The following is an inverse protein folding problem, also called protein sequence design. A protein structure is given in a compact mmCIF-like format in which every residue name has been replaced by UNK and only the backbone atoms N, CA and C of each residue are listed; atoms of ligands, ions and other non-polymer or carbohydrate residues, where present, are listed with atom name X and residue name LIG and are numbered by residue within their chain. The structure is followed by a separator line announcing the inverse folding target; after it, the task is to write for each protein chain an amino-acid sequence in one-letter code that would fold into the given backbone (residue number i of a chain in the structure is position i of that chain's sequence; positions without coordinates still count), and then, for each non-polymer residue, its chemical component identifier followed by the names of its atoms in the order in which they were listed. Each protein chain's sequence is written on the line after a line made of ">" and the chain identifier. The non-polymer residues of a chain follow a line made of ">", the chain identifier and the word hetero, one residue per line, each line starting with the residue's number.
data_IF_606767387225
#
_entry.id   IF_606767387225
#
_cell.length_a   1.000
_cell.length_b   1.000
_cell.length_c   1.000
_cell.angle_alpha   90.00
_cell.angle_beta   90.00
_cell.angle_gamma   90.00
#
_symmetry.space_group_name_H-M   'P 1'
#
loop_
_entity.id
_entity.type
_entity.pdbx_description
1 polymer ?
#
# COMPACT_ATOMS: atom_id res chain seq x y z
N UNK A 1 -24.84 53.94 -5.44
CA UNK A 1 -23.93 54.52 -4.02
C UNK A 1 -23.05 53.38 -3.43
N UNK A 2 -21.32 53.88 -3.85
CA UNK A 2 -20.93 53.80 -2.75
C UNK A 2 -20.53 52.26 -1.99
N UNK A 3 -19.58 51.82 -1.70
CA UNK A 3 -18.26 52.26 -1.46
C UNK A 3 -17.17 51.42 -2.01
N UNK A 4 -16.09 51.89 -3.37
CA UNK A 4 -14.74 50.90 -2.91
C UNK A 4 -14.09 50.75 -1.81
N UNK A 5 -13.49 50.22 -1.33
CA UNK A 5 -12.28 50.14 -0.22
C UNK A 5 -11.22 49.37 -1.50
N UNK A 6 -10.03 50.31 -1.87
CA UNK A 6 -8.81 49.75 -2.01
C UNK A 6 -7.94 49.77 -0.84
N UNK A 7 -7.08 49.09 -0.49
CA UNK A 7 -5.76 48.73 0.25
C UNK A 7 -4.87 48.50 -0.66
N UNK A 8 -4.25 49.41 -0.55
CA UNK A 8 -2.70 49.64 -0.98
C UNK A 8 -1.66 48.77 0.37
N UNK A 9 -1.18 47.47 -0.34
CA UNK A 9 0.04 47.49 0.54
C UNK A 9 1.66 47.75 -0.13
N UNK A 10 2.18 48.34 0.72
CA UNK A 10 3.37 48.65 -0.23
C UNK A 10 4.51 47.23 -0.05
N UNK A 11 5.01 47.52 -1.37
CA UNK A 11 5.93 46.47 -1.28
C UNK A 11 7.74 47.43 -0.74
N UNK A 12 8.06 46.06 0.25
CA UNK A 12 9.59 46.62 0.99
C UNK A 12 10.44 45.83 0.12
N UNK A 13 11.28 46.69 -1.11
CA UNK A 13 12.63 45.35 -1.24
C UNK A 13 13.34 45.77 0.24
N UNK A 14 13.98 44.72 0.63
CA UNK A 14 15.27 44.65 1.43
C UNK A 14 16.47 43.56 0.99
N UNK A 15 17.45 44.88 0.45
CA UNK A 15 18.58 44.17 -0.01
C UNK A 15 19.67 43.01 1.06
N UNK A 16 20.13 42.37 0.48
CA UNK A 16 21.42 41.30 0.81
C UNK A 16 22.32 42.01 1.48
N UNK A 17 22.80 41.65 2.42
CA UNK A 17 24.09 41.68 3.32
C UNK A 17 24.99 40.33 3.56
N UNK A 18 26.26 39.83 3.24
CA UNK A 18 26.76 38.73 3.69
C UNK A 18 26.98 38.51 4.69
N UNK A 19 26.60 37.55 5.19
CA UNK A 19 27.27 36.97 7.11
C UNK A 19 28.74 36.05 6.60
N UNK A 20 29.54 36.29 7.74
CA UNK A 20 30.33 35.33 7.98
C UNK A 20 30.53 34.28 8.21
N UNK A 21 30.99 33.34 7.88
CA UNK A 21 31.57 32.10 8.70
C UNK A 21 32.29 32.09 10.28
N UNK A 22 31.07 31.12 10.21
CA UNK A 22 32.27 31.26 12.02
C UNK A 22 32.07 29.82 12.32
N UNK A 23 33.03 29.59 11.86
CA UNK A 23 34.32 27.74 12.42
C UNK A 23 33.86 27.71 13.84
N UNK A 24 33.30 27.08 14.58
CA UNK A 24 33.01 26.48 15.78
C UNK A 24 33.52 24.76 16.31
N UNK A 25 34.22 24.55 16.43
CA UNK A 25 34.55 22.92 16.24
C UNK A 25 34.71 23.11 18.41
N UNK A 26 33.95 21.69 18.85
CA UNK A 26 34.43 20.91 19.63
C UNK A 26 33.14 20.78 21.05
N UNK A 27 33.01 19.20 20.90
CA UNK A 27 32.78 18.53 22.20
C UNK A 27 31.27 18.30 22.83
N UNK A 28 30.84 17.32 22.77
CA UNK A 28 30.86 15.72 23.58
C UNK A 28 29.72 16.14 24.69
N UNK A 29 28.33 15.10 23.97
CA UNK A 29 27.91 14.71 25.03
C UNK A 29 27.04 13.82 24.52
N UNK A 30 26.86 12.47 25.54
CA UNK A 30 26.37 11.24 25.35
C UNK A 30 25.35 10.70 24.97
N UNK A 31 25.50 9.03 24.53
CA UNK A 31 24.42 8.45 24.79
C UNK A 31 23.19 8.18 23.43
N UNK A 32 23.35 8.16 22.74
CA UNK A 32 22.53 6.80 21.74
C UNK A 32 23.88 5.99 21.25
N UNK A 33 24.20 4.75 21.26
CA UNK A 33 24.86 3.90 19.98
C UNK A 33 23.95 3.74 19.28
N UNK A 34 24.73 4.91 18.24
CA UNK A 34 24.07 4.29 17.04
C UNK A 34 24.75 2.97 16.57
N UNK A 35 24.14 2.18 15.81
CA UNK A 35 24.22 0.97 15.61
C UNK A 35 24.83 0.93 14.69
N UNK A 36 26.24 0.83 14.47
CA UNK A 36 26.92 1.61 13.22
C UNK A 36 26.86 0.23 11.81
N UNK A 37 25.49 0.97 10.94
CA UNK A 37 25.87 0.14 9.59
C UNK A 37 27.11 -0.23 9.12
N UNK A 38 27.26 -1.69 8.96
CA UNK A 38 28.29 -2.39 7.66
C UNK A 38 28.41 -1.22 6.70
N UNK A 39 29.90 -1.05 6.54
CA UNK A 39 30.32 -0.37 5.64
C UNK A 39 30.45 -0.95 4.55
N UNK A 40 29.66 -0.47 3.51
CA UNK A 40 29.31 -1.14 2.13
C UNK A 40 28.82 -2.56 1.86
N UNK A 41 27.75 -2.67 1.83
CA UNK A 41 26.82 -3.62 1.52
C UNK A 41 27.31 -3.81 -0.45
N UNK A 42 27.48 -5.07 -0.99
CA UNK A 42 28.31 -5.50 -1.86
C UNK A 42 27.00 -6.58 -2.69
N UNK A 43 27.02 -5.84 -3.91
CA UNK A 43 25.74 -6.71 -4.73
C UNK A 43 26.36 -8.00 -4.98
N UNK A 44 25.20 -9.10 -5.01
CA UNK A 44 25.34 -10.22 -4.62
C UNK A 44 24.43 -11.24 -5.34
N UNK A 45 24.52 -11.72 -6.62
CA UNK A 45 22.90 -11.91 -7.69
C UNK A 45 22.11 -11.12 -7.38
N UNK A 46 20.65 -11.66 -6.89
CA UNK A 46 19.58 -10.87 -6.81
C UNK A 46 19.58 -10.66 -5.57
N UNK A 47 20.57 -10.33 -4.35
CA UNK A 47 20.60 -9.96 -2.86
C UNK A 47 21.85 -8.88 -2.83
N UNK A 48 22.17 -8.49 -1.97
CA UNK A 48 22.83 -8.02 -1.01
C UNK A 48 23.88 -8.69 -0.14
N UNK A 49 24.64 -8.09 0.17
CA UNK A 49 25.95 -8.69 1.88
C UNK A 49 25.12 -8.74 2.75
N UNK A 50 24.39 -7.49 3.28
CA UNK A 50 23.64 -6.67 3.83
C UNK A 50 22.63 -7.92 4.55
N UNK A 51 21.89 -8.11 3.61
CA UNK A 51 20.33 -8.73 3.22
C UNK A 51 20.80 -10.14 3.43
N UNK A 52 21.74 -10.47 3.15
CA UNK A 52 22.04 -11.90 3.60
C UNK A 52 22.76 -11.80 5.36
N UNK A 53 23.14 -11.21 5.74
CA UNK A 53 24.07 -10.70 7.00
C UNK A 53 22.15 -10.78 7.64
N UNK A 54 21.07 -10.10 7.28
CA UNK A 54 20.37 -9.49 7.97
C UNK A 54 19.45 -11.42 8.31
N UNK A 55 19.48 -12.18 7.12
CA UNK A 55 18.51 -13.25 7.08
C UNK A 55 19.06 -14.51 8.18
N UNK A 56 20.75 -14.32 7.85
CA UNK A 56 21.59 -15.25 8.77
C UNK A 56 21.27 -14.62 10.65
N UNK A 57 20.93 -13.14 10.60
CA UNK A 57 20.64 -12.67 12.08
C UNK A 57 19.29 -13.20 12.93
N UNK A 58 18.73 -13.47 11.47
CA UNK A 58 16.93 -13.59 11.75
C UNK A 58 17.31 -15.25 11.99
N UNK A 59 17.59 -16.17 11.36
CA UNK A 59 18.33 -17.77 11.87
C UNK A 59 18.53 -17.75 13.33
N UNK A 60 19.07 -16.98 13.37
CA UNK A 60 19.75 -16.69 15.05
C UNK A 60 18.83 -16.48 16.09
N UNK A 61 17.65 -15.38 15.62
CA UNK A 61 16.75 -15.31 16.83
C UNK A 61 17.13 -13.92 17.31
N UNK A 62 18.37 -13.35 16.26
CA UNK A 62 18.28 -11.45 16.68
C UNK A 62 18.14 -10.50 15.91
N UNK A 63 16.64 -10.29 16.89
CA UNK A 63 16.04 -9.39 15.61
C UNK A 63 17.05 -8.24 15.58
N UNK A 64 17.92 -7.36 16.51
CA UNK A 64 18.28 -6.47 16.70
C UNK A 64 19.79 -6.17 15.46
N UNK A 65 20.45 -7.62 15.30
CA UNK A 65 21.30 -7.51 14.14
C UNK A 65 20.96 -7.63 12.81
N UNK A 66 19.20 -8.11 13.03
CA UNK A 66 18.83 -8.42 11.54
C UNK A 66 18.25 -6.85 11.06
N UNK A 67 17.65 -6.00 11.91
CA UNK A 67 17.02 -4.98 11.79
C UNK A 67 18.74 -4.00 11.04
N UNK A 68 19.59 -3.77 11.60
CA UNK A 68 20.53 -3.51 11.57
C UNK A 68 21.01 -3.78 9.99
N UNK A 69 21.29 -4.99 9.76
CA UNK A 69 21.69 -5.32 8.29
C UNK A 69 20.71 -5.16 7.39
N UNK A 70 19.29 -5.25 7.58
CA UNK A 70 18.10 -4.94 6.81
C UNK A 70 18.05 -3.32 6.38
N UNK A 71 18.50 -2.28 7.04
CA UNK A 71 18.46 -0.99 7.09
C UNK A 71 19.72 -0.40 6.44
N UNK A 72 20.93 -1.31 6.73
CA UNK A 72 21.96 -1.30 5.73
C UNK A 72 21.73 -1.85 4.48
N UNK A 73 21.25 -3.19 4.02
CA UNK A 73 20.56 -3.30 2.74
C UNK A 73 19.61 -2.29 2.09
N UNK A 74 18.85 -1.97 2.95
CA UNK A 74 18.06 -0.35 2.36
C UNK A 74 18.55 0.56 1.88
N UNK A 75 19.68 0.98 2.57
CA UNK A 75 20.27 2.61 2.68
C UNK A 75 21.01 1.95 0.92
N UNK A 76 21.81 0.61 0.91
CA UNK A 76 22.26 0.29 -0.10
C UNK A 76 21.73 0.88 -1.33
N UNK A 77 20.35 0.37 -1.49
CA UNK A 77 19.67 0.56 -2.35
C UNK A 77 19.56 -0.83 -3.90
N UNK A 78 20.87 -1.75 -3.81
CA UNK A 78 20.55 -2.39 -4.79
C UNK A 78 19.06 -3.27 -5.10
N UNK A 79 18.26 -3.39 -4.49
CA UNK A 79 16.84 -3.95 -4.05
C UNK A 79 16.00 -3.66 -3.02
N UNK A 80 14.44 -3.99 -2.79
CA UNK A 80 13.95 -3.49 -2.03
C UNK A 80 13.49 -4.17 -1.18
N UNK A 81 13.84 -5.34 -0.38
CA UNK A 81 13.72 -6.81 0.00
C UNK A 81 14.14 -6.40 1.40
N UNK A 82 15.48 -5.34 1.64
CA UNK A 82 16.13 -4.99 2.67
C UNK A 82 14.94 -3.60 3.54
N UNK A 83 14.66 -3.04 2.38
CA UNK A 83 13.74 -1.63 3.00
C UNK A 83 12.19 -2.82 3.66
N UNK A 84 11.80 -3.84 2.53
CA UNK A 84 10.29 -4.54 3.16
C UNK A 84 10.51 -5.12 4.31
N UNK A 85 12.13 -5.69 4.62
CA UNK A 85 12.20 -6.82 5.90
C UNK A 85 12.64 -5.94 7.26
N UNK A 86 13.23 -4.78 6.84
CA UNK A 86 13.23 -4.01 8.23
C UNK A 86 11.84 -3.23 8.75
N UNK A 87 11.03 -2.70 7.61
CA UNK A 87 9.55 -2.15 7.71
C UNK A 87 8.87 -2.96 8.66
N UNK A 88 8.76 -4.47 7.90
CA UNK A 88 8.16 -5.66 8.65
C UNK A 88 8.94 -5.77 10.51
N UNK A 89 10.02 -6.01 10.67
CA UNK A 89 10.16 -5.36 11.76
C UNK A 89 9.81 -4.62 13.07
N UNK A 90 9.47 -3.23 12.27
CA UNK A 90 9.79 -2.43 12.76
C UNK A 90 7.90 -1.90 13.06
N UNK A 91 7.10 -2.88 12.26
CA UNK A 91 5.92 -2.86 12.28
C UNK A 91 5.40 -4.50 13.68
N UNK A 92 5.62 -5.32 13.40
CA UNK A 92 5.30 -6.47 13.95
C UNK A 92 6.19 -6.89 15.29
N UNK A 93 7.53 -6.46 15.49
CA UNK A 93 8.02 -7.23 16.70
C UNK A 93 7.98 -5.96 17.68
N UNK A 94 7.31 -6.85 19.18
CA UNK A 94 6.88 -5.16 20.27
C UNK A 94 8.07 -4.68 21.00
N UNK A 95 9.31 -4.81 21.09
CA UNK A 95 10.36 -4.41 21.23
C UNK A 95 11.00 -3.64 20.49
N UNK A 96 10.95 -4.26 19.17
CA UNK A 96 11.79 -2.96 18.17
C UNK A 96 10.76 -2.04 16.96
N UNK A 97 9.16 -1.89 17.61
CA UNK A 97 8.36 -1.32 17.02
C UNK A 97 8.48 -0.03 16.87
N UNK A 98 8.16 0.44 15.50
CA UNK A 98 8.05 1.71 15.23
C UNK A 98 7.36 2.02 13.82
N UNK A 99 6.46 2.64 13.98
CA UNK A 99 5.06 2.66 12.77
C UNK A 99 5.82 3.70 12.20
N UNK A 100 6.60 5.05 12.53
CA UNK A 100 6.85 5.63 11.52
C UNK A 100 8.07 5.42 10.76
N UNK A 101 8.67 4.72 11.36
CA UNK A 101 9.85 3.94 10.45
C UNK A 101 9.44 2.83 9.50
N UNK A 102 8.65 1.97 10.17
CA UNK A 102 7.72 1.37 9.25
C UNK A 102 7.11 1.77 7.75
N UNK A 103 6.18 3.00 8.47
CA UNK A 103 5.75 3.28 6.84
C UNK A 103 6.84 4.06 6.04
N UNK A 104 7.45 4.86 6.37
CA UNK A 104 8.93 5.18 5.83
C UNK A 104 9.51 4.07 4.55
N UNK A 105 9.43 2.66 5.08
CA UNK A 105 10.04 1.85 4.49
C UNK A 105 8.88 0.97 3.41
N UNK A 106 7.70 1.25 3.82
CA UNK A 106 7.07 0.38 3.20
C UNK A 106 6.63 1.54 2.36
N UNK A 107 6.87 3.17 2.29
CA UNK A 107 6.34 3.71 1.30
C UNK A 107 7.20 3.80 0.24
N UNK A 108 8.58 3.46 0.76
CA UNK A 108 9.53 3.34 -0.25
C UNK A 108 9.38 2.28 -1.01
N UNK A 109 9.03 0.98 -0.56
CA UNK A 109 8.58 -0.35 -1.24
C UNK A 109 7.57 -0.55 -2.01
N UNK A 110 6.53 0.09 -1.78
CA UNK A 110 5.05 -0.01 -2.31
C UNK A 110 5.18 1.06 -3.57
N UNK A 111 6.00 1.95 -3.65
CA UNK A 111 6.17 3.36 -4.71
C UNK A 111 7.24 2.36 -5.62
N UNK A 112 7.98 1.43 -5.24
CA UNK A 112 9.21 0.55 -6.52
C UNK A 112 8.41 -0.32 -7.26
N UNK A 113 9.32 -0.42 -8.52
CA UNK A 113 9.07 -1.04 -9.52
C UNK A 113 9.05 -2.60 -9.72
N UNK A 114 9.31 -3.40 -8.06
CA UNK A 114 9.44 -4.54 -8.11
C UNK A 114 7.59 -4.94 -7.88
N UNK A 115 7.44 -5.67 -8.69
CA UNK A 115 5.99 -6.07 -8.43
C UNK A 115 5.61 -7.62 -7.45
N UNK A 116 6.83 -8.11 -7.30
CA UNK A 116 6.72 -9.16 -6.32
C UNK A 116 6.94 -8.78 -4.86
N UNK A 117 7.17 -7.43 -4.49
CA UNK A 117 6.68 -7.16 -2.86
C UNK A 117 6.18 -6.02 -2.67
N UNK A 118 6.06 -4.80 -3.62
CA UNK A 118 5.26 -3.49 -3.52
C UNK A 118 3.62 -4.00 -3.35
N UNK A 119 2.76 -4.82 -3.49
CA UNK A 119 2.02 -4.74 -2.76
C UNK A 119 1.66 -5.43 -1.42
N UNK A 120 2.42 -6.13 -0.60
CA UNK A 120 2.69 -6.53 0.40
C UNK A 120 3.06 -5.16 1.34
N UNK A 121 3.70 -4.57 0.86
CA UNK A 121 4.20 -3.45 1.31
C UNK A 121 3.10 -2.22 1.69
N UNK A 122 2.26 -2.00 0.13
CA UNK A 122 1.28 -1.22 0.37
C UNK A 122 0.30 -1.62 1.39
N UNK A 123 -0.15 -2.95 1.65
CA UNK A 123 -0.76 -3.46 2.66
C UNK A 123 -0.56 -2.92 4.12
N UNK A 124 0.79 -2.66 4.38
CA UNK A 124 0.96 -2.53 5.44
C UNK A 124 1.05 -0.63 5.58
N UNK A 125 0.56 -0.18 4.53
CA UNK A 125 0.87 1.13 4.35
C UNK A 125 -1.17 1.26 4.80
N UNK A 126 -1.47 0.56 4.19
CA UNK A 126 -3.40 0.54 4.31
C UNK A 126 -3.47 0.77 6.13
N UNK A 127 -2.91 -0.75 6.28
CA UNK A 127 -3.05 -1.03 8.31
C UNK A 127 -2.66 0.65 8.56
N UNK A 128 -1.76 1.06 8.52
CA UNK A 128 -0.92 2.28 8.94
C UNK A 128 -1.93 3.29 9.04
N UNK A 129 -2.29 3.48 8.43
CA UNK A 129 -3.32 4.64 7.63
C UNK A 129 -4.89 4.51 8.28
N UNK A 130 -5.24 3.32 8.38
CA UNK A 130 -6.44 2.76 8.71
C UNK A 130 -6.78 3.21 10.29
N UNK A 131 -5.66 2.29 10.40
CA UNK A 131 -5.41 2.36 12.35
C UNK A 131 -5.15 3.25 12.78
N UNK A 132 -4.27 4.42 12.13
CA UNK A 132 -3.49 5.46 12.55
C UNK A 132 -2.40 5.34 13.60
N UNK A 133 -1.46 4.50 12.72
CA UNK A 133 -0.58 3.52 14.08
C UNK A 133 0.68 4.66 13.98
N UNK A 134 1.10 5.58 13.42
CA UNK A 134 1.92 6.77 13.23
C UNK A 134 1.69 7.80 12.72
N UNK A 135 0.75 8.00 12.17
CA UNK A 135 -0.48 9.17 11.62
C UNK A 135 -2.09 9.21 12.18
N UNK A 136 -2.53 10.10 12.14
CA UNK A 136 -4.03 10.34 12.27
C UNK A 136 -4.61 9.48 11.36
N UNK A 137 -5.89 8.60 11.67
CA UNK A 137 -6.50 7.40 10.87
C UNK A 137 -6.53 8.90 8.98
N UNK A 138 -6.68 8.19 8.09
CA UNK A 138 -7.02 8.93 6.58
C UNK A 138 -7.74 7.47 5.68
N UNK A 139 -8.76 7.69 6.19
CA UNK A 139 -9.54 6.21 5.36
C UNK A 139 -9.42 6.55 3.68
N UNK A 140 -9.39 7.39 3.29
CA UNK A 140 -8.61 7.40 1.71
C UNK A 140 -7.55 7.15 1.25
N UNK A 141 -6.51 7.64 1.79
CA UNK A 141 -5.20 6.92 2.07
C UNK A 141 -4.49 5.50 1.72
N UNK A 142 -5.51 5.26 2.84
CA UNK A 142 -5.60 3.58 3.62
C UNK A 142 -6.31 2.94 2.37
N UNK A 143 -7.66 3.57 1.95
CA UNK A 143 -8.10 2.59 0.63
C UNK A 143 -7.57 2.61 -0.25
N UNK A 144 -6.33 4.11 -0.88
CA UNK A 144 -5.67 3.85 -1.72
C UNK A 144 -4.31 3.30 -1.57
N UNK A 145 -3.69 2.97 -0.36
CA UNK A 145 -2.58 1.59 -0.45
C UNK A 145 -2.84 0.43 -0.41
N UNK A 146 -4.46 -0.19 0.60
CA UNK A 146 -5.26 -1.43 -0.26
C UNK A 146 -5.63 -1.94 -1.62
N UNK A 147 -5.99 -0.79 -2.09
CA UNK A 147 -6.54 -0.74 -3.42
C UNK A 147 -5.09 -1.23 -4.25
N UNK A 148 -3.75 -0.38 -4.39
CA UNK A 148 -2.51 -0.79 -4.92
C UNK A 148 -2.13 -2.12 -4.02
N UNK A 149 -2.91 -2.59 -3.09
CA UNK A 149 -2.11 -3.82 -2.91
C UNK A 149 -2.90 -4.87 -3.47
N UNK A 150 -3.95 -5.21 -3.65
CA UNK A 150 -5.42 -5.32 -4.20
C UNK A 150 -5.30 -5.60 -5.98
N UNK A 151 -5.07 -4.88 -6.33
CA UNK A 151 -5.40 -4.03 -8.05
C UNK A 151 -4.14 -3.16 -8.11
N UNK A 152 -2.78 -3.82 -8.29
CA UNK A 152 -1.89 -3.17 -8.99
C UNK A 152 -1.96 -2.40 -10.14
N UNK A 153 -0.97 -1.61 -10.44
CA UNK A 153 -0.66 -1.35 -11.83
C UNK A 153 0.29 -1.95 -12.37
N UNK A 154 -0.23 -2.28 -13.52
CA UNK A 154 0.85 -3.28 -14.82
C UNK A 154 0.68 -4.81 -14.14
N UNK A 155 1.71 -5.78 -13.94
CA UNK A 155 1.59 -7.10 -13.86
C UNK A 155 0.91 -7.42 -12.30
N UNK A 156 -0.27 -8.29 -12.19
CA UNK A 156 -1.13 -8.09 -10.95
C UNK A 156 -0.91 -9.60 -10.14
N UNK A 157 0.39 -8.82 -9.71
CA UNK A 157 0.90 -9.99 -8.48
C UNK A 157 0.10 -8.96 -7.58
N UNK A 158 -0.69 -9.70 -6.42
CA UNK A 158 -1.47 -8.89 -5.55
C UNK A 158 -1.12 -9.93 -3.82
N UNK A 159 -1.37 -8.85 -3.08
CA UNK A 159 -1.14 -9.83 -1.58
C UNK A 159 -3.02 -10.24 -1.04
N UNK A 160 -3.27 -11.19 -1.31
CA UNK A 160 -4.57 -11.31 -0.97
C UNK A 160 -4.83 -11.10 0.39
N UNK A 161 -3.92 -10.74 1.79
CA UNK A 161 -4.37 -10.22 2.68
C UNK A 161 -4.93 -8.74 2.16
N UNK A 162 -4.03 -7.87 1.89
CA UNK A 162 -4.45 -6.84 0.99
C UNK A 162 -5.81 -6.70 0.67
N UNK A 163 -6.35 -7.23 -0.28
CA UNK A 163 -7.66 -7.98 -1.04
C UNK A 163 -8.68 -7.91 0.10
N UNK A 164 -7.96 -8.29 1.28
CA UNK A 164 -9.34 -9.07 2.26
C UNK A 164 -9.72 -7.75 2.76
N UNK A 165 -8.43 -6.96 3.38
CA UNK A 165 -8.52 -5.83 3.96
C UNK A 165 -8.99 -4.58 3.33
N UNK A 166 -9.41 -4.78 2.32
CA UNK A 166 -9.84 -3.60 1.40
C UNK A 166 -11.13 -3.99 1.21
N UNK A 167 -11.51 -5.18 0.94
CA UNK A 167 -13.47 -5.38 0.86
C UNK A 167 -13.95 -5.32 2.47
N UNK A 168 -12.90 -5.64 3.23
CA UNK A 168 -13.23 -5.55 4.84
C UNK A 168 -13.43 -4.25 5.25
N UNK A 169 -12.92 -3.00 4.21
CA UNK A 169 -12.85 -1.72 5.05
C UNK A 169 -13.41 -0.84 3.66
N UNK A 170 -14.22 -0.74 3.02
CA UNK A 170 -14.08 -0.36 1.71
C UNK A 170 -15.00 1.02 2.52
N UNK A 171 -14.16 2.02 2.41
CA UNK A 171 -14.68 3.46 3.25
C UNK A 171 -16.65 4.01 2.73
N UNK A 172 -16.94 4.78 3.14
CA UNK A 172 -18.36 5.22 2.76
C UNK A 172 -18.25 6.61 1.47
N UNK A 173 -18.95 6.86 0.93
CA UNK A 173 -19.19 7.91 -0.14
C UNK A 173 -18.53 9.52 0.99
N UNK A 174 -18.90 9.63 1.91
CA UNK A 174 -18.78 10.85 2.00
C UNK A 174 -16.50 10.61 2.94
N UNK A 175 -16.79 9.44 3.08
CA UNK A 175 -14.81 9.21 4.09
C UNK A 175 -13.95 9.69 2.58
N UNK A 176 -15.13 9.43 0.96
CA UNK A 176 -13.97 8.97 0.01
C UNK A 176 -14.17 10.69 -0.62
N UNK A 177 -15.09 11.54 -0.21
CA UNK A 177 -15.22 13.09 -0.74
C UNK A 177 -15.98 12.18 -1.73
N UNK A 178 -17.11 11.86 -2.39
CA UNK A 178 -17.66 11.64 -3.89
C UNK A 178 -19.24 10.80 -3.36
N UNK A 179 -20.22 11.11 -4.56
CA UNK A 179 -21.51 11.12 -4.19
C UNK A 179 -21.87 9.74 -3.98
N UNK A 180 -22.74 9.03 -3.37
CA UNK A 180 -23.49 8.12 -3.03
C UNK A 180 -23.66 7.49 -3.83
N UNK A 181 -24.32 7.80 -5.31
CA UNK A 181 -25.12 7.08 -6.47
C UNK A 181 -23.53 6.95 -7.03
N UNK A 182 -22.58 7.39 -7.15
CA UNK A 182 -21.28 6.81 -7.75
C UNK A 182 -20.81 5.80 -7.13
N UNK A 183 -20.58 5.94 -5.72
CA UNK A 183 -19.67 5.10 -5.08
C UNK A 183 -20.48 4.09 -4.35
N UNK A 184 -20.29 2.65 -4.75
CA UNK A 184 -20.71 1.29 -4.42
C UNK A 184 -19.91 0.58 -2.87
N UNK A 185 -19.78 0.65 -2.10
CA UNK A 185 -19.15 0.15 -1.29
C UNK A 185 -18.64 -1.57 -1.09
N UNK A 186 -20.16 -1.92 -1.14
CA UNK A 186 -20.23 -3.04 -1.52
C UNK A 186 -19.92 -4.10 -2.56
N UNK A 187 -20.46 -3.26 -3.36
CA UNK A 187 -19.96 -3.33 -4.90
C UNK A 187 -17.97 -3.59 -4.96
N UNK A 188 -17.42 -2.49 -4.45
CA UNK A 188 -16.03 -2.52 -4.43
C UNK A 188 -15.64 -3.56 -3.45
N UNK A 189 -16.31 -4.06 -2.44
CA UNK A 189 -15.92 -5.22 -1.46
C UNK A 189 -16.08 -6.31 -2.06
N UNK A 190 -17.16 -6.66 -3.35
CA UNK A 190 -17.22 -7.78 -3.74
C UNK A 190 -16.32 -8.23 -5.01
N UNK A 191 -15.65 -6.74 -5.50
CA UNK A 191 -14.34 -6.71 -6.44
C UNK A 191 -13.20 -7.34 -5.56
N UNK A 192 -12.69 -6.71 -4.70
CA UNK A 192 -11.67 -6.70 -3.83
C UNK A 192 -11.62 -8.24 -3.46
N UNK A 193 -12.99 -9.14 -2.48
CA UNK A 193 -13.16 -10.81 -2.65
C UNK A 193 -12.73 -11.26 -3.33
N UNK A 194 -13.40 -10.97 -4.75
CA UNK A 194 -13.27 -11.96 -6.32
C UNK A 194 -11.70 -11.74 -6.52
N UNK A 195 -10.89 -10.79 -6.51
CA UNK A 195 -9.54 -10.42 -6.99
C UNK A 195 -8.72 -11.51 -5.88
N UNK A 196 -8.63 -11.50 -4.61
CA UNK A 196 -8.35 -12.43 -3.65
C UNK A 196 -8.32 -13.42 -3.83
N UNK A 197 -9.99 -13.85 -4.16
CA UNK A 197 -9.91 -15.57 -4.31
C UNK A 197 -8.97 -16.23 -5.22
N UNK A 198 -8.02 -14.98 -6.35
CA UNK A 198 -7.88 -15.77 -7.32
C UNK A 198 -6.23 -15.98 -6.62
N UNK A 199 -5.77 -15.69 -5.00
CA UNK A 199 -4.70 -15.64 -4.70
C UNK A 199 -5.14 -17.24 -3.44
N UNK A 200 -5.78 -17.96 -3.56
CA UNK A 200 -6.02 -19.38 -3.43
C UNK A 200 -6.59 -19.32 -2.16
N UNK A 201 -7.48 -18.01 -1.79
CA UNK A 201 -7.80 -17.94 -0.49
C UNK A 201 -9.58 -18.14 -0.38
N UNK A 202 -9.36 -19.26 0.08
CA UNK A 202 -11.10 -19.80 0.14
C UNK A 202 -11.94 -19.16 0.49
N UNK A 203 -11.43 -18.30 1.87
CA UNK A 203 -12.51 -17.64 2.57
C UNK A 203 -12.64 -16.50 2.07
N UNK A 204 -11.82 -15.62 1.14
CA UNK A 204 -12.60 -14.18 0.16
C UNK A 204 -13.57 -14.86 -1.12
N UNK A 205 -13.33 -16.56 -1.80
CA UNK A 205 -14.04 -16.86 -2.23
C UNK A 205 -15.54 -17.08 -1.99
N UNK A 206 -16.03 -17.30 -0.86
CA UNK A 206 -17.03 -17.65 0.55
C UNK A 206 -17.13 -16.30 0.58
N UNK A 207 -16.79 -15.31 1.34
CA UNK A 207 -17.34 -13.54 1.14
C UNK A 207 -17.69 -13.09 -0.10
N UNK A 208 -16.86 -13.49 -1.15
CA UNK A 208 -17.91 -12.86 -2.51
C UNK A 208 -18.63 -13.07 -2.90
N UNK A 209 -19.27 -14.32 -2.31
CA UNK A 209 -20.02 -15.60 -3.09
C UNK A 209 -21.41 -15.13 -2.19
N UNK A 210 -20.83 -14.97 -1.07
CA UNK A 210 -22.37 -14.34 0.15
C UNK A 210 -22.69 -12.50 0.09
N UNK A 211 -21.81 -12.60 -0.46
CA UNK A 211 -21.94 -10.82 -0.90
C UNK A 211 -23.14 -11.09 -1.66
N UNK A 212 -22.63 -11.38 -3.11
CA UNK A 212 -23.63 -11.48 -3.82
C UNK A 212 -25.04 -12.15 -4.17
N UNK A 213 -25.17 -13.06 -3.24
CA UNK A 213 -26.20 -13.50 -2.82
C UNK A 213 -27.19 -12.87 -2.42
N UNK A 214 -26.45 -12.01 -1.14
CA UNK A 214 -27.41 -11.09 -0.22
C UNK A 214 -27.64 -10.19 -1.82
N UNK A 215 -26.60 -9.32 -2.06
CA UNK A 215 -27.15 -8.26 -3.31
C UNK A 215 -28.60 -8.53 -3.78
N UNK A 216 -28.46 -9.71 -4.26
CA UNK A 216 -29.12 -10.51 -5.14
C UNK A 216 -30.74 -10.52 -4.65
N UNK A 217 -31.03 -11.31 -3.49
CA UNK A 217 -31.74 -11.08 -2.43
C UNK A 217 -32.72 -9.53 -2.24
N UNK A 218 -31.46 -8.48 -1.92
CA UNK A 218 -32.33 -7.20 -1.51
C UNK A 218 -32.67 -6.76 -3.08
N UNK A 219 -32.14 -7.13 -4.03
CA UNK A 219 -32.49 -6.53 -5.12
C UNK A 219 -31.19 -5.13 -5.52
N UNK A 220 -30.13 -5.29 -5.13
CA UNK A 220 -29.53 -4.30 -5.22
C UNK A 220 -28.86 -2.96 -6.07
N UNK A 221 -29.00 -2.25 -6.01
CA UNK A 221 -28.73 -1.39 -7.40
C UNK A 221 -26.95 -1.64 -7.67
N UNK A 222 -26.22 -2.06 -7.21
CA UNK A 222 -25.28 -2.11 -7.74
C UNK A 222 -24.95 -3.26 -8.69
N UNK A 223 -26.17 -3.68 -8.53
CA UNK A 223 -26.20 -5.29 -9.52
C UNK A 223 -25.90 -5.34 -10.74
N UNK A 224 -26.79 -4.08 -11.63
CA UNK A 224 -26.58 -3.52 -13.00
C UNK A 224 -25.14 -3.35 -12.97
N UNK A 225 -24.94 -2.55 -12.48
CA UNK A 225 -23.50 -2.06 -12.59
C UNK A 225 -22.62 -2.71 -12.90
N UNK A 226 -22.17 -3.90 -11.84
CA UNK A 226 -21.55 -5.31 -11.91
C UNK A 226 -21.79 -5.80 -13.20
N UNK A 227 -22.68 -6.01 -13.66
CA UNK A 227 -23.24 -6.61 -14.69
C UNK A 227 -22.51 -6.07 -16.25
N UNK A 228 -22.96 -4.34 -15.82
CA UNK A 228 -22.21 -3.77 -17.35
C UNK A 228 -20.86 -3.73 -16.94
N UNK A 229 -19.59 -3.78 -16.01
CA UNK A 229 -18.43 -4.00 -15.85
C UNK A 229 -17.83 -5.50 -16.38
N UNK A 230 -18.97 -6.44 -15.75
CA UNK A 230 -18.39 -7.98 -15.90
C UNK A 230 -18.51 -8.15 -17.63
N UNK A 231 -19.58 -7.47 -18.57
CA UNK A 231 -19.88 -7.81 -19.65
C UNK A 231 -18.00 -6.80 -20.52
N UNK A 232 -17.81 -5.69 -20.11
CA UNK A 232 -17.56 -4.82 -20.50
C UNK A 232 -15.50 -5.26 -20.40
N UNK A 233 -15.64 -6.22 -19.29
CA UNK A 233 -13.98 -6.63 -18.92
C UNK A 233 -13.71 -8.61 -19.91
N UNK A 234 -15.06 -8.96 -20.23
CA UNK A 234 -15.20 -10.16 -20.48
C UNK A 234 -14.78 -11.28 -19.47
N UNK A 235 -15.54 -11.07 -18.23
CA UNK A 235 -15.21 -11.86 -17.23
C UNK A 235 -16.70 -12.62 -17.10
N UNK A 236 -17.58 -12.75 -18.09
CA UNK A 236 -19.20 -13.04 -18.01
C UNK A 236 -20.21 -12.62 -17.49
N UNK A 237 -20.76 -13.17 -16.40
CA UNK A 237 -21.54 -12.63 -15.79
C UNK A 237 -20.99 -11.69 -14.21
N UNK A 238 -22.04 -10.81 -13.70
CA UNK A 238 -21.40 -10.48 -12.42
C UNK A 238 -21.13 -11.53 -11.35
N UNK A 239 -21.89 -12.48 -11.58
CA UNK A 239 -21.85 -13.86 -10.65
C UNK A 239 -20.66 -14.84 -10.67
N UNK A 240 -20.35 -14.52 -11.91
CA UNK A 240 -19.41 -15.41 -13.13
C UNK A 240 -17.83 -15.23 -12.47
N UNK A 241 -17.76 -13.94 -11.92
CA UNK A 241 -16.60 -13.23 -11.67
C UNK A 241 -15.66 -14.55 -10.50
N UNK A 242 -16.18 -14.81 -9.67
CA UNK A 242 -15.37 -15.71 -8.65
C UNK A 242 -15.50 -17.08 -8.63
N UNK A 243 -16.30 -17.47 -10.05
CA UNK A 243 -15.71 -18.80 -10.29
C UNK A 243 -14.62 -18.76 -11.60
N UNK A 244 -14.63 -17.68 -12.10
CA UNK A 244 -13.35 -17.59 -13.16
C UNK A 244 -12.14 -16.99 -12.13
N UNK A 245 -12.14 -17.58 -11.22
CA UNK A 245 -10.82 -16.85 -10.60
C UNK A 245 -9.67 -18.54 -10.13
N UNK A 246 -9.91 -19.03 -11.22
CA UNK A 246 -8.99 -20.35 -11.20
C UNK A 246 -7.94 -20.34 -11.06
N UNK A 247 -7.40 -20.79 -9.90
CA UNK A 247 -6.10 -21.08 -9.35
C UNK A 247 -5.37 -21.78 -10.08
N UNK A 248 -5.81 -23.20 -10.66
CA UNK A 248 -4.42 -23.94 -10.85
C UNK A 248 -4.03 -23.56 -12.38
N UNK A 249 -4.62 -22.93 -13.27
CA UNK A 249 -3.75 -22.55 -14.19
C UNK A 249 -3.34 -21.09 -14.17
N UNK A 250 -1.65 -20.96 -14.58
CA UNK A 250 -1.32 -19.35 -14.44
C UNK A 250 -1.89 -18.41 -14.90
N UNK A 251 -1.75 -18.63 -16.99
CA UNK A 251 -2.31 -17.80 -17.47
C UNK A 251 -3.37 -17.18 -17.34
N UNK A 252 -4.20 -18.56 -16.88
CA UNK A 252 -5.96 -18.03 -16.47
C UNK A 252 -5.92 -16.91 -15.15
N UNK A 253 -5.19 -17.59 -14.58
CA UNK A 253 -5.21 -16.41 -13.46
C UNK A 253 -4.87 -15.10 -13.50
N UNK A 254 -3.76 -14.92 -14.39
CA UNK A 254 -3.12 -13.42 -14.78
C UNK A 254 -3.76 -13.09 -15.66
N UNK A 255 -4.79 -13.68 -16.82
CA UNK A 255 -5.87 -13.13 -17.20
C UNK A 255 -7.09 -12.50 -16.66
N UNK A 256 -7.68 -13.44 -15.44
CA UNK A 256 -8.70 -12.93 -14.59
C UNK A 256 -8.37 -12.01 -13.94
N UNK A 257 -7.00 -11.74 -13.04
CA UNK A 257 -6.63 -10.41 -12.41
C UNK A 257 -6.58 -9.44 -12.79
N UNK A 258 -6.26 -9.32 -14.90
CA UNK A 258 -5.83 -7.72 -15.01
C UNK A 258 -7.46 -7.93 -15.40
N UNK A 259 -8.37 -8.48 -15.87
CA UNK A 259 -9.88 -7.83 -16.69
C UNK A 259 -10.13 -7.98 -14.36
N UNK A 260 -10.38 -8.33 -13.51
CA UNK A 260 -10.65 -7.77 -12.27
C UNK A 260 -9.89 -6.10 -12.00
N UNK A 261 -8.37 -6.42 -12.38
CA UNK A 261 -7.73 -4.58 -12.72
C UNK A 261 -8.63 -3.56 -12.69
N UNK A 262 -8.94 -4.26 -14.36
CA UNK A 262 -9.79 -3.10 -14.97
C UNK A 262 -11.64 -2.96 -14.17
N UNK A 263 -11.79 -4.18 -14.28
CA UNK A 263 -13.60 -4.08 -13.79
C UNK A 263 -13.47 -2.91 -11.98
N UNK A 264 -12.87 -3.40 -11.47
CA UNK A 264 -11.96 -1.97 -10.14
C UNK A 264 -12.07 -0.59 -10.73
N UNK A 265 -11.31 -0.34 -11.70
CA UNK A 265 -10.89 0.55 -11.91
C UNK A 265 -11.91 1.75 -12.52
N UNK A 266 -13.35 0.91 -13.38
CA UNK A 266 -14.52 1.07 -14.01
C UNK A 266 -15.32 1.46 -12.58
N UNK A 267 -15.35 0.76 -12.03
CA UNK A 267 -15.98 0.59 -10.44
C UNK A 267 -16.16 1.86 -9.32
N UNK A 268 -14.63 2.52 -9.56
CA UNK A 268 -13.97 3.65 -8.91
C UNK A 268 -13.51 4.72 -9.41
N UNK A 269 -13.79 4.74 -10.81
CA UNK A 269 -12.91 6.09 -11.72
C UNK A 269 -11.47 5.67 -10.88
N UNK A 270 -10.69 5.27 -10.52
CA UNK A 270 -9.18 4.82 -9.53
C UNK A 270 -8.49 5.15 -10.53
N UNK A 271 -8.03 6.47 -11.06
CA UNK A 271 -7.11 6.38 -11.55
C UNK A 271 -5.58 6.78 -10.43
N UNK A 272 -5.30 5.50 -9.84
CA UNK A 272 -3.94 5.07 -9.30
C UNK A 272 -3.03 4.91 -9.97
#
# INVERSE_FOLDING_TARGET
>A
MRMIWAVLVMVIAASAGPNPAIAGSARGGAGATAIQAPSDCTRDANVDSCWRAAVQAEKRGDAVAALAAYEASCAAGFQMGGCYEAGKIYFLNATLRDYGRSKARMVRVCQSDDVGIAPYACKYLGIIYQKGLSVKPQPGQAFSYLARSCFPNGEPFIDGGGCELLGNHVPDADAMEVADDVWHPDYIAYLAFAMGCSDDMAAQCNQAKALYRRAVAESAGWLARCAEDADAVALGGCEDMVGSASADDHEARQAFRLAMVRAFRRATDYAG
#
